data_IF_767168829005
#
_entry.id   IF_767168829005
#
_cell.length_a   1.000
_cell.length_b   1.000
_cell.length_c   1.000
_cell.angle_alpha   90.00
_cell.angle_beta   90.00
_cell.angle_gamma   90.00
#
_symmetry.space_group_name_H-M   'P 1'
#
loop_
_entity.id
_entity.type
_entity.pdbx_description
1 polymer ?
#
# COMPACT_ATOMS: atom_id res chain seq x y z
N UNK A 1 10.23 -2.36 -4.81
CA UNK A 1 10.37 -3.34 -3.79
C UNK A 1 11.07 -2.74 -2.31
N UNK A 2 12.24 -2.69 -2.53
CA UNK A 2 13.56 -2.23 -1.47
C UNK A 2 13.34 -1.10 -0.99
N UNK A 3 12.46 0.32 -1.33
CA UNK A 3 11.98 1.17 -0.85
C UNK A 3 11.03 1.21 0.25
N UNK A 4 9.79 0.13 -0.33
CA UNK A 4 8.72 -0.02 0.40
C UNK A 4 9.06 -1.08 1.39
N UNK A 5 10.30 -1.93 1.62
CA UNK A 5 10.40 -2.96 2.75
C UNK A 5 11.62 -1.85 4.09
N UNK A 6 12.10 -0.79 3.58
CA UNK A 6 12.63 0.26 4.36
C UNK A 6 12.19 1.11 5.29
N UNK A 7 10.48 1.24 4.18
CA UNK A 7 9.86 1.96 4.77
C UNK A 7 8.75 1.07 6.14
N UNK A 8 8.75 -0.24 6.07
CA UNK A 8 7.95 -0.95 6.63
C UNK A 8 8.80 -1.30 8.11
N UNK A 9 10.16 -1.30 7.94
CA UNK A 9 11.05 -1.85 8.75
C UNK A 9 11.42 -0.62 9.64
N UNK A 10 11.51 1.09 9.13
CA UNK A 10 11.98 2.02 10.18
C UNK A 10 9.93 2.17 10.86
N UNK A 11 8.84 2.20 10.89
CA UNK A 11 8.35 2.58 10.91
C UNK A 11 7.18 1.30 12.05
N UNK A 12 7.31 0.41 11.69
CA UNK A 12 6.04 -0.86 12.67
C UNK A 12 7.26 -1.52 12.96
N UNK A 13 8.07 -2.45 11.83
CA UNK A 13 8.81 -3.33 12.22
C UNK A 13 8.47 -5.22 11.76
N UNK A 14 7.10 -5.02 11.89
CA UNK A 14 5.88 -5.80 11.06
C UNK A 14 5.46 -5.60 10.02
N UNK A 15 5.16 -6.34 8.79
CA UNK A 15 4.32 -6.32 7.55
C UNK A 15 2.63 -6.20 7.97
N UNK A 16 2.21 -7.00 9.64
CA UNK A 16 0.75 -7.31 9.58
C UNK A 16 0.51 -6.30 10.17
N UNK A 17 1.26 -5.34 10.27
CA UNK A 17 0.93 -3.44 10.81
C UNK A 17 0.37 -2.61 9.73
N UNK A 18 1.04 -2.81 8.47
CA UNK A 18 0.61 -1.89 7.20
C UNK A 18 -0.28 -3.05 6.15
N UNK A 19 -1.16 -2.38 5.67
CA UNK A 19 -2.19 -2.27 4.35
C UNK A 19 -1.51 -2.35 3.00
N UNK A 20 -1.24 -2.93 2.53
CA UNK A 20 -0.65 -2.85 1.05
C UNK A 20 -1.95 -3.00 -0.15
N UNK A 21 -2.02 -2.11 -0.82
CA UNK A 21 -2.87 -2.00 -2.07
C UNK A 21 -2.54 -1.59 -3.69
N UNK A 22 -2.71 -1.71 -4.61
CA UNK A 22 -2.65 -1.13 -6.06
C UNK A 22 -3.56 -0.25 -6.39
N UNK A 23 -3.22 0.70 -6.99
CA UNK A 23 -4.02 1.90 -7.40
C UNK A 23 -4.03 2.70 -8.44
N UNK A 24 -4.97 3.05 -9.43
CA UNK A 24 -4.41 4.34 -10.95
C UNK A 24 -4.05 5.42 -9.63
N UNK A 25 -4.61 5.96 -8.89
CA UNK A 25 -4.76 7.06 -8.28
C UNK A 25 -4.48 7.13 -6.67
N UNK A 26 -3.14 6.75 -6.55
CA UNK A 26 -2.98 6.22 -4.76
C UNK A 26 -3.10 7.45 -3.88
N UNK A 27 -3.15 8.81 -4.18
CA UNK A 27 -3.55 9.83 -2.91
C UNK A 27 -5.08 9.49 -2.68
N UNK A 28 -5.42 9.76 -3.99
CA UNK A 28 -7.17 9.27 -3.33
C UNK A 28 -7.64 7.91 -2.56
N UNK A 29 -7.01 7.03 -2.74
CA UNK A 29 -7.28 5.76 -2.07
C UNK A 29 -6.49 5.73 -0.87
N UNK A 30 -5.62 6.33 -1.01
CA UNK A 30 -5.08 6.64 0.52
C UNK A 30 -5.64 7.55 1.16
N UNK A 31 -5.79 8.84 1.34
CA UNK A 31 -6.35 9.59 1.99
C UNK A 31 -7.95 9.95 2.05
N UNK A 32 -8.80 9.70 0.86
CA UNK A 32 -10.47 9.39 1.33
C UNK A 32 -10.66 8.26 0.99
N UNK A 33 -10.37 6.94 0.46
CA UNK A 33 -10.96 6.23 0.46
C UNK A 33 -10.47 4.94 2.19
N UNK A 34 -9.00 5.06 2.21
CA UNK A 34 -8.60 4.54 3.22
C UNK A 34 -8.69 5.35 4.52
N UNK A 35 -9.10 6.72 4.27
CA UNK A 35 -9.35 7.57 5.75
C UNK A 35 -7.12 7.85 6.14
N UNK A 36 -6.50 7.67 5.89
CA UNK A 36 -5.02 7.82 6.06
C UNK A 36 -4.92 9.78 6.47
N UNK A 37 -4.90 9.61 7.51
CA UNK A 37 -3.89 10.83 7.71
C UNK A 37 -2.66 11.37 6.89
N UNK A 38 -2.70 12.22 5.94
CA UNK A 38 -1.10 12.56 5.45
C UNK A 38 -0.28 12.95 5.93
N UNK A 39 -0.31 14.04 7.19
CA UNK A 39 0.42 14.24 8.44
C UNK A 39 1.08 13.92 9.21
N UNK A 40 0.01 12.53 9.46
CA UNK A 40 -0.07 11.93 11.17
C UNK A 40 0.94 10.32 10.77
N UNK A 41 0.06 10.42 10.02
CA UNK A 41 0.13 8.12 9.69
C UNK A 41 1.29 7.77 8.90
N UNK A 42 1.44 7.10 9.00
CA UNK A 42 2.69 6.46 7.79
C UNK A 42 2.24 5.82 6.92
N UNK A 43 2.51 6.57 5.62
CA UNK A 43 2.58 5.90 4.30
C UNK A 43 2.94 6.43 3.88
N UNK A 44 3.13 5.74 2.22
CA UNK A 44 3.79 5.96 1.18
C UNK A 44 2.96 5.09 -0.49
N UNK A 45 3.44 5.44 -1.66
CA UNK A 45 3.22 4.77 -2.69
C UNK A 45 4.36 5.10 -3.68
N UNK A 46 4.26 4.49 -4.82
CA UNK A 46 5.34 4.27 -5.73
C UNK A 46 4.59 3.67 -6.97
N UNK A 47 4.94 4.91 -8.39
CA UNK A 47 4.79 3.98 -9.74
C UNK A 47 5.55 3.06 -9.67
N UNK A 48 4.97 1.84 -10.09
CA UNK A 48 5.97 0.73 -10.60
C UNK A 48 5.78 0.12 -12.39
N UNK A 49 5.03 1.42 -12.77
CA UNK A 49 4.82 1.59 -14.42
C UNK A 49 3.95 0.78 -15.14
N UNK A 50 3.33 -0.37 -14.79
CA UNK A 50 2.53 -1.13 -15.11
C UNK A 50 1.58 -2.13 -13.97
N UNK A 51 0.06 -2.47 -14.51
CA UNK A 51 -0.77 -3.06 -13.65
C UNK A 51 -0.05 -4.67 -13.29
N UNK A 52 0.76 -5.03 -14.20
CA UNK A 52 1.33 -6.10 -13.76
C UNK A 52 2.47 -6.56 -13.25
N UNK A 53 3.30 -5.28 -12.59
CA UNK A 53 4.87 -5.02 -11.92
C UNK A 53 3.45 -4.79 -10.72
N UNK A 54 2.82 -3.84 -10.65
CA UNK A 54 2.09 -3.58 -9.74
C UNK A 54 1.46 -4.55 -8.38
N UNK A 55 0.77 -5.08 -9.46
CA UNK A 55 0.06 -6.94 -8.73
C UNK A 55 1.00 -7.85 -8.35
N UNK A 56 2.50 -8.15 -8.73
CA UNK A 56 3.54 -8.74 -8.53
C UNK A 56 4.07 -8.62 -7.00
N UNK A 57 4.31 -6.63 -6.82
CA UNK A 57 4.92 -6.19 -5.83
C UNK A 57 3.78 -6.06 -4.74
N UNK A 58 2.45 -5.88 -5.06
CA UNK A 58 1.33 -6.15 -3.63
C UNK A 58 1.35 -7.79 -3.34
N UNK A 59 1.04 -9.21 -4.67
CA UNK A 59 1.17 -9.87 -3.48
C UNK A 59 2.76 -10.27 -2.94
N UNK A 60 3.87 -9.79 -3.08
CA UNK A 60 5.17 -9.96 -2.63
C UNK A 60 4.79 -9.66 -0.88
N UNK A 61 4.23 -8.19 -0.85
CA UNK A 61 4.02 -7.76 0.12
C UNK A 61 2.93 -8.35 1.68
N UNK A 62 1.63 -8.75 0.60
CA UNK A 62 0.94 -9.85 1.10
C UNK A 62 1.32 -11.15 1.56
N UNK A 63 2.23 -11.94 0.95
CA UNK A 63 3.00 -13.06 1.28
C UNK A 63 3.57 -12.89 2.60
N UNK A 64 4.64 -11.65 2.45
CA UNK A 64 4.96 -10.84 3.94
C UNK A 64 3.86 -10.48 5.01
N UNK A 65 2.50 -10.84 5.34
CA UNK A 65 1.58 -10.75 5.96
C UNK A 65 1.37 -9.23 6.20
N UNK A 66 1.29 -8.32 5.30
CA UNK A 66 0.53 -7.25 4.68
C UNK A 66 -0.82 -7.41 4.68
N UNK A 67 -1.54 -6.30 5.40
CA UNK A 67 -3.47 -6.65 4.68
C UNK A 67 -3.37 -6.51 3.72
N UNK A 68 -4.76 -6.82 2.83
CA UNK A 68 -5.26 -6.41 1.58
C UNK A 68 -5.80 -7.05 1.14
N UNK A 69 -6.56 -6.45 0.04
CA UNK A 69 -7.28 -7.53 -0.87
C UNK A 69 -6.77 -7.90 -2.50
N UNK A 70 -7.06 -9.02 -2.48
CA UNK A 70 -6.51 -9.63 -3.73
C UNK A 70 -7.52 -9.23 -4.69
N UNK A 71 -7.85 -8.30 -5.31
CA UNK A 71 -8.57 -8.01 -6.66
C UNK A 71 -8.94 -6.89 -7.03
N UNK A 72 -8.46 -5.68 -7.27
CA UNK A 72 -8.63 -4.62 -8.01
C UNK A 72 -7.85 -4.03 -9.17
N UNK A 73 -8.27 -3.04 -9.76
CA UNK A 73 -7.67 -2.53 -10.99
C UNK A 73 -8.18 -3.27 -12.88
N UNK A 74 -7.72 -2.03 -13.58
CA UNK A 74 -7.50 -2.20 -14.84
C UNK A 74 -5.99 -1.66 -15.10
N UNK A 75 -5.48 -1.76 -16.55
CA UNK A 75 -4.21 -1.45 -16.70
C UNK A 75 -3.87 -0.60 -16.14
N UNK A 76 -4.13 1.32 -15.77
CA UNK A 76 -3.96 2.28 -15.16
C UNK A 76 -3.82 1.63 -13.65
N UNK A 77 -3.72 0.95 -12.91
CA UNK A 77 -3.31 0.59 -11.89
C UNK A 77 -1.93 0.07 -11.66
N UNK A 78 -1.20 0.90 -11.96
CA UNK A 78 0.21 0.84 -11.82
C UNK A 78 0.67 1.35 -10.32
N UNK A 79 0.53 1.72 -9.74
CA UNK A 79 1.13 2.52 -8.36
C UNK A 79 0.77 1.38 -7.46
N UNK A 80 1.95 1.18 -6.69
CA UNK A 80 1.57 0.30 -5.36
C UNK A 80 1.57 1.52 -4.04
N UNK A 81 0.62 1.45 -3.18
CA UNK A 81 0.43 2.01 -2.07
C UNK A 81 0.48 1.07 -0.61
N UNK A 82 1.35 1.78 0.24
CA UNK A 82 1.30 0.87 2.01
C UNK A 82 1.15 2.05 2.91
N UNK A 83 0.27 1.62 3.66
CA UNK A 83 0.02 2.67 5.36
C UNK A 83 0.15 1.71 6.28
N UNK A 84 0.55 2.07 7.48
CA UNK A 84 0.32 1.39 8.47
C UNK A 84 -1.39 1.36 9.25
N UNK A 85 -1.59 0.55 9.26
CA UNK A 85 -3.15 0.42 10.35
C UNK A 85 -3.37 1.22 11.43
N UNK A 86 -4.44 2.22 11.18
CA UNK A 86 -4.79 2.51 12.81
C UNK A 86 -6.28 2.77 13.03
N UNK A 87 -6.90 2.99 13.99
CA UNK A 87 -8.21 2.72 14.33
C UNK A 87 -9.28 3.67 13.51
N UNK A 88 -8.25 4.43 12.88
CA UNK A 88 -9.42 5.49 11.90
C UNK A 88 -9.37 5.25 10.59
N UNK A 89 -8.37 4.61 10.04
CA UNK A 89 -8.37 3.90 9.28
C UNK A 89 -9.19 2.93 8.15
N UNK A 90 -9.77 2.67 7.02
CA UNK A 90 -10.03 1.48 6.69
C UNK A 90 -9.96 0.90 5.53
N UNK A 91 -10.13 -0.52 5.20
CA UNK A 91 -10.10 -1.40 4.35
C UNK A 91 -10.55 -1.24 3.29
#
# INVERSE_FOLDING_TARGET
MQDIDNFIGQHAGYYSEFYCGIASNPRDRLFNGHGVNEKTDWWKYKDFGTDTVARQVEKHFLAKGCKGDDGGGDSTTRFVYVYKVGNHTRE
#
